data_IF_362066902087
#
_entry.id   IF_362066902087
#
_cell.length_a   1.000
_cell.length_b   1.000
_cell.length_c   1.000
_cell.angle_alpha   90.00
_cell.angle_beta   90.00
_cell.angle_gamma   90.00
#
_symmetry.space_group_name_H-M   'P 1'
#
loop_
_entity.id
_entity.type
_entity.pdbx_description
1 polymer ?
#
# COMPACT_ATOMS: atom_id res chain seq x y z
N UNK A 1 -3.28 -11.46 15.32
CA UNK A 1 -2.23 -12.47 14.02
C UNK A 1 -0.89 -11.67 13.71
N UNK A 2 -0.11 -12.33 13.24
CA UNK A 2 1.30 -12.31 13.57
C UNK A 2 1.66 -11.59 11.97
N UNK A 3 2.68 -11.14 12.18
CA UNK A 3 3.27 -10.08 10.55
C UNK A 3 3.08 -11.06 9.23
N UNK A 4 2.97 -11.82 9.67
CA UNK A 4 3.46 -13.00 8.10
C UNK A 4 2.06 -13.15 7.35
N UNK A 5 0.98 -13.30 8.61
CA UNK A 5 -0.06 -13.34 8.27
C UNK A 5 -1.06 -12.04 7.88
N UNK A 6 -0.68 -11.35 8.27
CA UNK A 6 -1.26 -10.11 7.44
C UNK A 6 -0.64 -9.49 6.24
N UNK A 7 0.99 -9.84 6.09
CA UNK A 7 1.16 -10.12 4.64
C UNK A 7 0.65 -10.94 4.07
N UNK A 8 0.53 -12.27 4.10
CA UNK A 8 0.28 -13.09 3.08
C UNK A 8 -1.29 -12.42 3.03
N UNK A 9 -2.01 -11.92 3.69
CA UNK A 9 -3.20 -11.71 3.55
C UNK A 9 -3.95 -10.36 2.72
N UNK A 10 -2.84 -9.75 2.88
CA UNK A 10 -2.56 -8.47 2.58
C UNK A 10 -2.14 -8.60 0.53
N UNK A 11 -1.42 -9.65 0.21
CA UNK A 11 -0.82 -10.04 -0.93
C UNK A 11 -2.55 -11.18 -1.36
N UNK A 12 -3.32 -11.42 -1.06
CA UNK A 12 -4.35 -12.12 -1.17
C UNK A 12 -5.56 -10.67 -1.44
N UNK A 13 -5.75 -10.16 -1.12
CA UNK A 13 -6.52 -8.77 -0.88
C UNK A 13 -6.10 -8.08 -2.69
N UNK A 14 -4.98 -7.69 -2.51
CA UNK A 14 -3.75 -7.52 -3.85
C UNK A 14 -4.89 -8.07 -4.94
N UNK A 15 -4.19 -8.77 -4.68
CA UNK A 15 -4.22 -10.03 -5.78
C UNK A 15 -5.91 -10.04 -6.33
N UNK A 16 -7.30 -10.36 -5.40
CA UNK A 16 -8.36 -10.28 -5.73
C UNK A 16 -8.82 -8.70 -6.28
N UNK A 17 -8.35 -8.06 -5.90
CA UNK A 17 -9.02 -6.84 -6.20
C UNK A 17 -8.78 -6.50 -7.92
N UNK A 18 -7.60 -6.64 -7.99
CA UNK A 18 -6.50 -6.25 -9.44
C UNK A 18 -6.77 -7.82 -10.79
N UNK A 19 -7.21 -8.98 -10.24
CA UNK A 19 -7.20 -10.25 -10.81
C UNK A 19 -8.16 -9.75 -12.17
N UNK A 20 -8.61 -8.92 -12.08
CA UNK A 20 -9.97 -8.66 -13.41
C UNK A 20 -9.83 -7.16 -13.86
N UNK A 21 -8.57 -6.44 -13.58
CA UNK A 21 -8.27 -5.20 -13.90
C UNK A 21 -7.65 -5.25 -15.06
N UNK A 22 -8.38 -4.80 -16.00
CA UNK A 22 -7.40 -4.26 -17.26
C UNK A 22 -6.94 -3.12 -17.59
N UNK A 23 -6.95 -1.86 -16.63
CA UNK A 23 -6.51 -0.69 -16.63
C UNK A 23 -5.02 -0.40 -16.61
N UNK A 24 -4.29 -1.43 -16.64
CA UNK A 24 -3.16 -1.31 -16.49
C UNK A 24 -2.10 -1.50 -15.04
N UNK A 25 -3.31 -1.44 -14.34
CA UNK A 25 -2.45 -1.85 -12.46
C UNK A 25 -2.12 -3.86 -12.67
N UNK A 26 -1.20 -4.39 -12.99
CA UNK A 26 -0.69 -4.95 -13.55
C UNK A 26 0.07 -5.71 -11.94
N UNK A 27 -0.75 -6.67 -11.82
CA UNK A 27 -0.05 -7.45 -10.65
C UNK A 27 1.29 -7.69 -10.38
N UNK A 28 1.88 -8.40 -11.48
CA UNK A 28 3.50 -8.45 -11.51
C UNK A 28 4.11 -7.22 -10.98
N UNK A 29 3.39 -6.10 -11.94
CA UNK A 29 4.10 -4.69 -11.48
C UNK A 29 3.83 -4.65 -9.70
N UNK A 30 3.44 -4.72 -8.86
CA UNK A 30 2.72 -4.14 -7.93
C UNK A 30 3.75 -5.10 -6.81
N UNK A 31 4.08 -6.91 -7.15
CA UNK A 31 4.97 -7.82 -6.57
C UNK A 31 6.33 -7.11 -6.96
N UNK A 32 6.86 -6.63 -8.29
CA UNK A 32 8.30 -6.38 -8.36
C UNK A 32 8.20 -4.50 -7.00
N UNK A 33 7.47 -4.03 -7.24
CA UNK A 33 7.62 -2.70 -6.40
C UNK A 33 7.58 -3.20 -4.69
N UNK A 34 6.92 -4.29 -4.32
CA UNK A 34 6.80 -4.89 -3.48
C UNK A 34 7.92 -5.89 -2.90
N UNK A 35 8.68 -6.31 -3.79
CA UNK A 35 10.08 -6.91 -3.49
C UNK A 35 11.16 -5.63 -3.53
N UNK A 36 11.02 -5.01 -4.10
CA UNK A 36 12.10 -3.93 -4.05
C UNK A 36 12.16 -3.02 -3.26
N UNK A 37 10.79 -2.18 -2.50
CA UNK A 37 10.31 -1.58 -1.26
C UNK A 37 11.08 -2.60 -0.21
N UNK A 38 11.11 -3.81 -0.04
CA UNK A 38 11.55 -4.70 0.70
C UNK A 38 12.79 -4.75 1.12
N UNK A 39 13.29 -4.59 -0.50
CA UNK A 39 15.07 -4.75 -0.40
C UNK A 39 15.75 -3.20 0.30
N UNK A 40 15.36 -2.35 0.02
CA UNK A 40 15.63 -1.14 0.06
C UNK A 40 15.34 -0.77 1.77
N UNK A 41 13.96 -0.88 2.09
CA UNK A 41 13.82 -1.21 3.36
C UNK A 41 15.04 -2.19 4.64
N UNK A 42 15.31 -3.38 4.19
CA UNK A 42 16.57 -3.78 4.62
C UNK A 42 18.08 -3.47 4.51
N UNK A 43 18.43 -2.78 3.32
CA UNK A 43 19.66 -2.34 3.01
C UNK A 43 19.48 -0.75 4.24
N UNK A 44 18.21 0.12 4.00
CA UNK A 44 18.38 1.18 5.07
C UNK A 44 18.15 1.01 6.48
N UNK A 45 18.24 -0.27 7.14
CA UNK A 45 17.45 -0.20 8.38
C UNK A 45 16.95 0.63 8.83
N UNK A 46 15.37 1.65 7.92
CA UNK A 46 14.73 2.33 8.66
C UNK A 46 13.47 2.09 8.26
N UNK A 47 12.53 2.40 9.23
CA UNK A 47 10.73 2.75 8.87
C UNK A 47 10.18 1.30 9.21
N UNK A 48 9.43 1.11 9.14
CA UNK A 48 8.17 -0.27 9.88
C UNK A 48 8.23 -0.71 8.65
N UNK A 49 8.96 -2.21 8.82
CA UNK A 49 8.69 -2.98 7.93
C UNK A 49 7.33 -3.55 7.51
N UNK A 50 6.14 -4.01 8.26
CA UNK A 50 5.00 -4.00 8.03
C UNK A 50 4.49 -2.92 6.93
N UNK A 51 4.10 -1.82 7.93
CA UNK A 51 3.78 -0.41 6.93
C UNK A 51 4.50 -0.55 5.55
N UNK A 52 5.63 -0.37 5.38
CA UNK A 52 6.16 -0.47 3.95
C UNK A 52 5.90 -1.78 2.56
N UNK A 53 5.97 -2.97 3.70
CA UNK A 53 4.81 -4.04 2.24
C UNK A 53 3.21 -3.57 2.20
N UNK A 54 2.82 -3.44 3.37
CA UNK A 54 1.01 -3.11 3.01
C UNK A 54 0.93 -1.74 2.46
N UNK A 55 2.04 -1.01 3.01
CA UNK A 55 1.70 0.45 1.47
C UNK A 55 1.49 -0.11 0.12
N UNK A 56 3.34 -0.90 -0.59
CA UNK A 56 3.39 -0.97 -1.31
C UNK A 56 2.29 -2.32 -1.69
N UNK A 57 2.14 -3.07 -1.29
CA UNK A 57 1.21 -4.05 -1.95
C UNK A 57 -0.39 -3.13 -2.23
N UNK A 58 -0.26 -2.19 -1.02
CA UNK A 58 -2.32 -1.84 -1.53
C UNK A 58 -1.97 -0.23 -1.81
N UNK A 59 -0.53 0.15 -2.72
CA UNK A 59 -1.08 1.54 -2.93
C UNK A 59 -1.96 2.05 -4.21
N UNK A 60 -2.05 0.84 -5.06
CA UNK A 60 -3.18 0.98 -6.38
C UNK A 60 -4.35 0.88 -6.00
N UNK A 61 -4.82 0.19 -4.47
CA UNK A 61 -6.43 -0.31 -4.64
C UNK A 61 -7.27 1.05 -4.23
N UNK A 62 -6.76 2.30 -4.42
CA UNK A 62 -7.60 3.31 -4.49
C UNK A 62 -7.37 5.00 -5.35
N UNK A 63 -6.88 4.06 -6.59
CA UNK A 63 -6.93 4.58 -7.85
C UNK A 63 -8.01 5.58 -8.02
N UNK A 64 -7.83 6.42 -8.54
CA UNK A 64 -9.32 7.75 -8.74
C UNK A 64 -9.83 6.79 -9.92
N UNK A 65 -8.52 6.20 -11.09
CA UNK A 65 -9.58 5.68 -12.29
C UNK A 65 -10.01 4.34 -12.23
N UNK A 66 -9.92 3.65 -10.96
CA UNK A 66 -10.34 2.35 -10.91
C UNK A 66 -11.85 2.08 -10.29
N UNK A 67 -11.70 3.24 -9.35
CA UNK A 67 -13.35 2.72 -8.87
C UNK A 67 -13.40 3.82 -8.18
N UNK A 68 -15.22 3.79 -7.09
CA UNK A 68 -15.31 4.91 -5.41
C UNK A 68 -14.12 4.97 -5.35
N UNK A 69 -13.22 5.77 -4.46
CA UNK A 69 -13.02 5.98 -3.49
C UNK A 69 -12.79 5.72 -2.69
N UNK A 70 -14.39 6.72 -1.91
CA UNK A 70 -14.89 6.42 -0.57
C UNK A 70 -14.97 5.12 -0.76
N UNK A 71 -15.63 4.31 -1.69
CA UNK A 71 -16.06 2.38 -1.40
C UNK A 71 -14.72 1.78 -1.06
N UNK A 72 -13.61 2.36 -2.07
CA UNK A 72 -12.30 1.42 -1.65
C UNK A 72 -11.88 1.33 -0.28
N UNK A 73 -11.89 2.67 0.08
CA UNK A 73 -11.17 3.06 1.42
C UNK A 73 -12.29 2.69 2.61
N UNK A 74 -13.15 2.26 2.60
CA UNK A 74 -14.07 1.77 3.08
C UNK A 74 -13.88 0.21 3.38
N UNK A 75 -13.77 -0.38 2.28
CA UNK A 75 -13.54 -1.63 2.22
C UNK A 75 -11.99 -2.27 2.86
N UNK A 76 -10.94 -1.17 2.51
CA UNK A 76 -9.92 -1.53 2.81
C UNK A 76 -10.19 -1.42 4.74
N UNK A 77 -10.55 -0.51 5.12
CA UNK A 77 -10.87 0.01 6.45
C UNK A 77 -11.34 -1.47 7.28
N UNK A 78 -12.44 -1.88 6.67
CA UNK A 78 -12.91 -3.27 6.86
C UNK A 78 -11.83 -4.62 7.15
N UNK A 79 -10.88 -4.57 5.71
CA UNK A 79 -9.68 -4.86 5.65
C UNK A 79 -8.99 -5.37 6.63
N UNK A 80 -8.54 -4.15 6.93
CA UNK A 80 -7.33 -3.65 8.59
C UNK A 80 -7.66 -4.05 9.46
N UNK A 81 -9.64 -4.10 9.58
CA UNK A 81 -9.90 -4.81 11.43
C UNK A 81 -9.98 -6.52 10.94
N UNK A 82 -10.19 -6.83 10.47
CA UNK A 82 -10.04 -8.22 9.75
C UNK A 82 -8.61 -8.72 10.18
N UNK A 83 -8.03 -8.26 9.50
CA UNK A 83 -6.06 -8.58 9.86
C UNK A 83 -5.61 -8.17 11.24
N UNK A 84 -6.27 -7.62 11.97
CA UNK A 84 -6.28 -7.33 13.73
C UNK A 84 -5.10 -6.30 13.30
N UNK A 85 -4.62 -5.41 12.59
CA UNK A 85 -3.84 -4.25 12.11
C UNK A 85 -3.59 -3.41 13.15
N UNK A 86 -2.66 -2.82 13.93
CA UNK A 86 -2.53 -1.61 14.81
C UNK A 86 -3.06 -0.36 14.41
N UNK A 87 -4.03 0.50 15.26
CA UNK A 87 -4.70 2.06 14.50
C UNK A 87 -3.41 2.94 13.55
N UNK A 88 -2.04 3.08 14.91
CA UNK A 88 -0.93 4.01 14.17
C UNK A 88 -0.66 3.23 13.02
N UNK A 89 -0.69 2.12 12.12
CA UNK A 89 0.20 1.25 11.52
C UNK A 89 -0.89 1.62 10.55
N UNK A 90 -2.56 1.30 10.48
CA UNK A 90 -3.74 1.57 9.60
C UNK A 90 -3.39 3.29 8.75
N UNK A 91 -3.37 4.08 9.87
CA UNK A 91 -3.16 5.89 9.65
C UNK A 91 -2.20 5.96 8.99
N UNK A 92 -0.87 5.52 9.18
CA UNK A 92 0.22 5.27 8.46
C UNK A 92 0.01 4.46 6.64
N UNK A 93 -0.65 4.03 6.57
CA UNK A 93 -0.94 3.00 5.48
C UNK A 93 -1.48 4.02 4.37
N UNK A 94 -2.81 3.88 4.94
CA UNK A 94 -3.50 5.19 4.31
C UNK A 94 -3.31 6.35 3.89
N UNK A 95 -2.51 7.13 4.81
CA UNK A 95 -1.52 8.57 4.32
C UNK A 95 -0.70 8.27 3.20
N UNK A 96 -0.14 7.13 3.30
CA UNK A 96 1.01 6.89 2.21
C UNK A 96 0.20 6.85 1.17
N UNK A 97 -0.30 5.93 0.94
CA UNK A 97 -1.68 5.53 -0.14
C UNK A 97 -2.19 6.39 -0.59
N UNK A 98 -2.81 7.03 0.04
CA UNK A 98 -3.42 8.06 -0.39
C UNK A 98 -2.62 9.59 -1.37
N UNK A 99 -1.11 9.59 -0.78
CA UNK A 99 -0.69 10.72 -1.06
C UNK A 99 0.18 10.26 -2.83
N UNK A 100 0.35 8.77 -2.16
CA UNK A 100 1.40 7.93 -3.59
C UNK A 100 0.03 8.05 -4.96
N UNK A 101 -1.38 8.16 -4.70
CA UNK A 101 -2.18 8.39 -5.89
C UNK A 101 -2.66 9.51 -6.58
N UNK A 102 -2.15 10.47 -5.75
CA UNK A 102 -2.18 12.05 -6.37
C UNK A 102 -1.05 11.92 -7.08
N UNK A 103 -0.42 11.60 -7.73
CA UNK A 103 1.13 12.17 -8.07
C UNK A 103 1.22 13.39 -9.52
N UNK A 104 0.23 13.97 -9.68
CA UNK A 104 -0.17 15.08 -10.14
C UNK A 104 0.86 16.17 -9.92
N UNK A 105 1.68 16.29 -8.69
CA UNK A 105 2.56 17.60 -8.32
C UNK A 105 1.85 18.39 -7.47
N UNK A 106 0.62 17.90 -6.71
CA UNK A 106 -0.47 18.29 -6.01
C UNK A 106 0.04 18.49 -4.31
N UNK A 107 0.85 17.30 -4.63
CA UNK A 107 1.15 17.12 -3.07
C UNK A 107 2.46 17.28 -2.78
N UNK A 108 3.56 17.78 -3.53
CA UNK A 108 4.98 17.91 -3.51
C UNK A 108 4.68 18.99 -1.83
N UNK A 109 4.41 19.42 -1.48
CA UNK A 109 4.33 20.29 0.37
C UNK A 109 4.45 19.18 1.09
N UNK A 110 3.74 17.92 0.83
CA UNK A 110 3.82 17.09 1.77
C UNK A 110 4.55 15.93 1.50
N UNK A 111 5.17 16.02 3.06
CA UNK A 111 6.61 15.26 3.15
C UNK A 111 5.74 13.80 3.83
N UNK A 112 6.48 12.60 3.06
CA UNK A 112 6.07 11.54 3.03
C UNK A 112 6.77 10.97 4.41
N UNK A 113 6.40 10.16 5.30
CA UNK A 113 7.62 9.12 6.17
C UNK A 113 8.26 8.51 5.39
N UNK A 114 9.37 8.09 6.08
CA UNK A 114 10.26 7.11 5.25
C UNK A 114 9.69 5.90 5.01
N UNK A 115 8.64 5.09 5.41
CA UNK A 115 8.25 4.09 4.91
C UNK A 115 7.25 4.90 3.16
N UNK A 116 6.64 6.07 3.33
CA UNK A 116 6.06 6.12 2.10
C UNK A 116 7.72 6.58 0.72
N UNK A 117 8.03 7.13 1.37
CA UNK A 117 9.28 7.59 0.26
C UNK A 117 9.84 6.06 -0.07
N UNK A 118 9.85 5.25 0.72
CA UNK A 118 10.59 3.57 0.41
C UNK A 118 10.07 3.60 -0.47
N UNK A 119 8.50 3.32 -0.66
CA UNK A 119 7.79 2.92 -1.55
C UNK A 119 7.60 3.40 -2.76
N UNK A 120 7.73 5.25 -2.42
CA UNK A 120 7.69 6.03 -4.04
C UNK A 120 8.83 5.70 -4.31
N UNK A 121 10.14 5.35 -4.22
CA UNK A 121 11.59 4.97 -4.81
C UNK A 121 11.38 3.92 -5.53
N UNK A 122 10.46 2.66 -5.32
CA UNK A 122 10.12 1.44 -5.34
C UNK A 122 9.90 1.43 -6.96
#
# INVERSE_FOLDING_TARGET
MNQAEQILLAKEYMYQFHKNDYSGHDIAHIERVTLLAKYIAKQEHQGDFLTIVLSALLHDVIDDKLTDKHHALSELHQFFKKIELDDTVQKNIIFIIKHLSYRNGRNNDVTLPIEGQIVRDA
#
